data_IF_858478268902
#
_entry.id   IF_858478268902
#
_cell.length_a   1.000
_cell.length_b   1.000
_cell.length_c   1.000
_cell.angle_alpha   90.00
_cell.angle_beta   90.00
_cell.angle_gamma   90.00
#
_symmetry.space_group_name_H-M   'P 1'
#
loop_
_entity.id
_entity.type
_entity.pdbx_description
1 polymer ?
#
# COMPACT_ATOMS: atom_id res chain seq x y z
N UNK A 1 4.68 -24.48 -24.74
CA UNK A 1 4.53 -25.17 -23.39
C UNK A 1 3.54 -23.45 -23.35
N UNK A 2 2.37 -23.88 -23.05
CA UNK A 2 1.22 -22.60 -23.33
C UNK A 2 1.53 -22.09 -22.21
N UNK A 3 1.86 -20.47 -22.65
CA UNK A 3 1.98 -19.78 -21.07
C UNK A 3 1.16 -19.27 -20.10
N UNK A 4 -0.29 -19.29 -20.53
CA UNK A 4 -1.48 -19.50 -19.33
C UNK A 4 -1.30 -20.77 -18.50
N UNK A 5 -1.14 -22.09 -18.97
CA UNK A 5 -0.65 -23.19 -18.40
C UNK A 5 0.42 -22.78 -17.10
N UNK A 6 1.43 -22.21 -17.47
CA UNK A 6 2.52 -21.64 -16.83
C UNK A 6 2.20 -20.88 -15.82
N UNK A 7 1.56 -19.83 -16.03
CA UNK A 7 0.97 -18.85 -15.03
C UNK A 7 -0.21 -19.34 -13.96
N UNK A 8 -1.07 -20.67 -14.28
CA UNK A 8 -2.01 -21.70 -13.67
C UNK A 8 -0.91 -22.12 -12.55
N UNK A 9 0.21 -22.86 -13.38
CA UNK A 9 1.12 -23.80 -12.32
C UNK A 9 1.83 -22.75 -11.35
N UNK A 10 2.12 -21.41 -11.66
CA UNK A 10 3.12 -20.85 -11.03
C UNK A 10 1.88 -20.22 -9.94
N UNK A 11 0.39 -19.65 -10.31
CA UNK A 11 -0.28 -19.57 -9.28
C UNK A 11 -0.55 -20.37 -8.66
N UNK A 12 -0.94 -21.43 -8.91
CA UNK A 12 -0.77 -22.86 -8.04
C UNK A 12 0.00 -22.83 -7.10
N UNK A 13 1.24 -22.83 -7.24
CA UNK A 13 2.44 -22.84 -6.53
C UNK A 13 2.46 -21.70 -5.54
N UNK A 14 2.26 -20.18 -5.68
CA UNK A 14 2.24 -19.29 -4.81
C UNK A 14 0.76 -19.36 -3.68
N UNK A 15 0.18 -20.13 -4.10
CA UNK A 15 -1.21 -20.62 -3.33
C UNK A 15 -1.09 -21.40 -2.53
N UNK A 16 -0.19 -22.53 -2.84
CA UNK A 16 0.48 -23.83 -2.18
C UNK A 16 1.41 -23.07 -1.46
N UNK A 17 2.52 -22.16 -1.59
CA UNK A 17 3.47 -21.56 -0.58
C UNK A 17 2.27 -20.68 0.51
N UNK A 18 1.60 -19.88 0.33
CA UNK A 18 0.93 -19.13 1.57
C UNK A 18 0.21 -20.58 2.33
N UNK A 19 -0.38 -21.18 1.73
CA UNK A 19 -0.99 -22.60 2.24
C UNK A 19 0.04 -23.45 3.02
N UNK A 20 1.43 -23.30 2.60
CA UNK A 20 2.53 -23.67 3.11
C UNK A 20 2.62 -22.80 4.64
N UNK A 21 2.93 -21.94 4.16
CA UNK A 21 3.46 -20.70 5.54
C UNK A 21 2.07 -20.81 6.55
N UNK A 22 0.79 -20.66 6.09
CA UNK A 22 0.04 -20.72 7.00
C UNK A 22 -0.02 -21.96 7.61
N UNK A 23 0.21 -23.42 7.05
CA UNK A 23 0.56 -24.89 7.49
C UNK A 23 1.50 -24.46 7.99
N UNK A 24 3.04 -23.81 7.79
CA UNK A 24 4.17 -23.63 9.02
C UNK A 24 3.98 -23.04 10.12
N UNK A 25 3.34 -22.40 10.19
CA UNK A 25 2.69 -21.46 11.15
C UNK A 25 2.31 -22.69 12.08
N UNK A 26 1.27 -23.20 11.64
CA UNK A 26 0.34 -24.25 12.39
C UNK A 26 1.27 -25.48 12.89
N UNK A 27 2.00 -25.61 11.90
CA UNK A 27 3.17 -26.97 12.67
C UNK A 27 4.27 -25.96 13.47
N UNK A 28 4.29 -25.02 13.28
CA UNK A 28 5.43 -24.60 14.66
C UNK A 28 4.06 -24.25 15.67
N UNK A 29 3.24 -23.98 16.03
CA UNK A 29 2.41 -23.80 16.78
C UNK A 29 2.21 -25.38 17.63
N UNK A 30 1.75 -26.14 16.55
CA UNK A 30 1.63 -27.74 17.06
C UNK A 30 3.23 -28.14 18.01
N UNK A 31 4.56 -27.64 17.09
CA UNK A 31 5.87 -28.03 17.57
C UNK A 31 5.51 -27.51 19.15
N UNK A 32 5.26 -26.50 19.09
CA UNK A 32 5.53 -25.76 20.58
C UNK A 32 5.08 -26.29 21.48
N UNK A 33 3.87 -26.33 21.50
CA UNK A 33 2.38 -27.26 22.12
C UNK A 33 2.70 -28.67 22.39
N UNK A 34 3.56 -29.54 21.54
CA UNK A 34 4.16 -30.72 21.83
C UNK A 34 5.02 -30.84 22.61
N UNK A 35 6.39 -29.60 22.21
CA UNK A 35 7.19 -29.72 23.20
C UNK A 35 6.94 -28.93 24.71
N UNK A 36 6.22 -28.23 24.54
CA UNK A 36 5.72 -28.23 25.98
C UNK A 36 4.98 -28.94 26.93
N UNK A 37 4.10 -30.01 26.13
CA UNK A 37 3.35 -31.19 26.53
C UNK A 37 4.14 -32.64 27.10
N UNK A 38 5.59 -32.15 26.18
CA UNK A 38 6.71 -33.28 26.45
C UNK A 38 7.42 -33.01 27.62
N UNK A 39 7.86 -31.72 28.21
CA UNK A 39 8.33 -31.42 29.06
C UNK A 39 7.56 -31.25 30.72
N UNK A 40 6.14 -31.12 30.42
CA UNK A 40 4.90 -31.64 31.41
C UNK A 40 5.26 -33.01 31.41
N UNK A 41 5.45 -33.85 30.69
CA UNK A 41 5.48 -35.44 30.86
C UNK A 41 6.98 -35.81 31.44
N UNK A 42 7.74 -35.04 30.95
CA UNK A 42 9.41 -34.95 31.75
C UNK A 42 8.93 -34.31 33.51
N UNK A 43 8.39 -33.63 33.93
CA UNK A 43 8.16 -33.19 35.01
C UNK A 43 7.73 -33.87 35.67
N UNK A 44 6.30 -34.79 35.42
CA UNK A 44 5.71 -35.55 36.28
C UNK A 44 6.01 -37.22 36.57
N UNK A 45 7.06 -37.68 35.36
CA UNK A 45 7.66 -38.56 35.49
C UNK A 45 8.87 -38.31 36.59
N UNK A 46 9.28 -37.67 37.00
CA UNK A 46 10.42 -37.54 37.53
C UNK A 46 9.80 -37.37 39.06
N UNK A 47 8.77 -37.60 39.57
CA UNK A 47 8.13 -37.10 40.66
C UNK A 47 6.87 -38.61 41.18
N UNK A 48 7.22 -39.59 40.77
CA UNK A 48 6.21 -40.55 41.05
C UNK A 48 6.23 -41.02 42.55
N UNK A 49 6.42 -40.05 43.91
CA UNK A 49 6.10 -39.89 45.01
C UNK A 49 5.35 -37.99 44.84
N UNK A 50 4.23 -38.32 45.71
CA UNK A 50 2.96 -37.44 46.00
C UNK A 50 3.38 -36.06 44.96
N UNK A 51 2.51 -36.00 44.11
CA UNK A 51 2.64 -34.74 43.67
C UNK A 51 1.32 -34.36 43.86
N UNK A 52 1.11 -33.31 44.77
CA UNK A 52 0.25 -32.67 45.61
C UNK A 52 -0.36 -31.85 43.81
N UNK A 53 -2.12 -31.61 44.54
CA UNK A 53 -2.94 -31.20 43.65
C UNK A 53 -2.38 -29.35 43.28
N UNK A 54 -1.79 -29.01 44.07
CA UNK A 54 -1.57 -27.66 44.34
C UNK A 54 -0.20 -27.39 43.12
N UNK A 55 0.85 -28.23 42.62
CA UNK A 55 1.50 -28.18 41.80
C UNK A 55 1.16 -28.47 40.56
N UNK A 56 0.48 -29.32 40.50
CA UNK A 56 -0.65 -29.62 39.05
C UNK A 56 -1.33 -27.85 38.22
N UNK A 57 -1.84 -27.63 39.46
CA UNK A 57 -2.65 -26.24 39.17
C UNK A 57 -1.59 -25.45 39.01
N UNK A 58 -0.63 -24.88 39.47
CA UNK A 58 0.29 -23.78 39.11
C UNK A 58 1.20 -24.17 37.69
N UNK A 59 1.33 -25.35 37.36
CA UNK A 59 1.66 -25.52 36.30
C UNK A 59 0.88 -25.77 34.62
N UNK A 60 -0.67 -25.55 35.09
CA UNK A 60 -1.76 -25.36 34.24
C UNK A 60 -1.87 -23.54 34.20
N UNK A 61 -1.66 -22.85 35.21
CA UNK A 61 -1.76 -21.52 35.12
C UNK A 61 -0.02 -20.76 34.95
N UNK A 62 0.85 -21.55 34.52
CA UNK A 62 2.03 -21.34 33.86
C UNK A 62 1.92 -21.49 32.69
N UNK A 63 1.03 -22.62 32.02
CA UNK A 63 1.18 -22.50 30.17
C UNK A 63 -0.52 -21.74 30.04
N UNK A 64 -1.41 -21.75 30.46
CA UNK A 64 -2.00 -20.78 30.44
C UNK A 64 -1.48 -19.12 30.43
N UNK A 65 -0.81 -18.91 30.83
CA UNK A 65 -0.38 -17.76 30.59
C UNK A 65 0.82 -17.65 29.46
N UNK A 66 1.13 -18.51 29.54
CA UNK A 66 2.61 -18.81 28.49
C UNK A 66 1.69 -18.77 27.02
N UNK A 67 0.38 -19.51 26.57
CA UNK A 67 -0.63 -19.89 25.66
C UNK A 67 -0.97 -17.71 25.48
N UNK A 68 -1.27 -17.39 26.51
CA UNK A 68 -2.02 -16.02 26.50
C UNK A 68 -0.89 -14.73 25.94
N UNK A 69 0.36 -15.32 26.36
CA UNK A 69 1.50 -14.41 26.14
C UNK A 69 1.33 -14.51 24.49
N UNK A 70 1.49 -16.14 24.28
CA UNK A 70 1.60 -16.22 22.61
C UNK A 70 0.77 -16.10 21.48
N UNK A 71 -0.64 -15.77 22.05
CA UNK A 71 -1.75 -15.26 21.38
C UNK A 71 -1.36 -14.07 21.40
N UNK A 72 -1.28 -13.56 22.14
CA UNK A 72 -1.00 -11.69 22.59
C UNK A 72 0.18 -11.11 21.56
N UNK A 73 1.16 -12.03 21.24
CA UNK A 73 1.83 -11.75 20.16
C UNK A 73 1.49 -12.06 18.74
N UNK A 74 0.88 -12.92 18.44
CA UNK A 74 0.15 -13.49 17.07
C UNK A 74 -1.08 -12.30 16.87
N UNK A 75 -1.68 -11.80 17.83
CA UNK A 75 -2.68 -11.18 17.17
C UNK A 75 -2.07 -9.80 16.58
N UNK A 76 -1.13 -8.88 17.94
CA UNK A 76 0.10 -8.35 17.83
C UNK A 76 0.93 -8.24 16.41
N UNK A 77 0.54 -9.26 15.55
CA UNK A 77 1.20 -9.13 14.56
C UNK A 77 0.51 -9.47 12.91
N UNK A 78 -0.77 -9.43 13.34
CA UNK A 78 -1.81 -9.40 12.17
C UNK A 78 -1.97 -7.90 11.64
N UNK A 79 -1.16 -7.49 10.55
CA UNK A 79 -1.81 -5.89 9.50
C UNK A 79 -3.02 -6.35 9.07
N UNK A 80 -3.87 -5.39 9.91
CA UNK A 80 -5.48 -5.15 9.58
C UNK A 80 -4.98 -3.66 8.50
N UNK A 81 -5.37 -3.81 7.50
CA UNK A 81 -5.25 -2.69 6.12
C UNK A 81 -6.47 -1.25 6.93
N UNK A 82 -7.86 -2.45 7.08
CA UNK A 82 -8.64 -1.10 7.55
C UNK A 82 -8.33 -0.33 8.76
N UNK A 83 -7.62 -1.34 9.83
CA UNK A 83 -7.46 -0.39 11.00
C UNK A 83 -6.04 0.41 10.38
N UNK A 84 -5.19 -0.20 10.05
CA UNK A 84 -3.62 0.97 9.22
C UNK A 84 -4.67 2.18 8.71
N UNK A 85 -5.12 2.13 7.44
CA UNK A 85 -6.11 3.31 6.82
C UNK A 85 -6.59 3.89 8.24
N UNK A 86 -7.75 3.67 9.22
CA UNK A 86 -8.48 4.48 10.19
C UNK A 86 -7.19 5.10 10.87
N UNK A 87 -5.80 4.58 11.53
CA UNK A 87 -5.35 4.86 11.65
C UNK A 87 -4.57 6.46 10.94
N UNK A 88 -4.15 5.82 10.29
CA UNK A 88 -4.04 6.73 9.17
C UNK A 88 -3.84 7.98 8.26
N UNK A 89 -5.29 8.18 9.09
CA UNK A 89 -6.61 9.31 8.67
C UNK A 89 -6.25 10.27 9.76
N UNK A 90 -6.15 10.00 11.04
CA UNK A 90 -6.66 10.42 12.55
C UNK A 90 -4.52 11.39 12.26
N UNK A 91 -3.53 10.88 11.30
CA UNK A 91 -2.54 11.26 11.58
C UNK A 91 -1.95 12.60 11.41
N UNK A 92 -0.80 13.76 11.88
CA UNK A 92 -1.17 15.04 11.01
C UNK A 92 0.51 15.29 10.69
N UNK A 93 0.59 15.40 9.59
CA UNK A 93 1.85 15.58 8.68
C UNK A 93 2.51 17.54 9.80
N UNK A 94 3.60 17.24 10.21
CA UNK A 94 4.28 18.29 10.32
C UNK A 94 4.61 19.44 9.04
N UNK A 95 5.04 19.24 8.42
CA UNK A 95 5.46 19.77 6.96
C UNK A 95 4.25 19.85 5.70
N UNK A 96 3.57 20.67 6.07
CA UNK A 96 2.36 20.45 5.04
C UNK A 96 2.87 20.29 3.58
N UNK A 97 2.65 19.88 2.58
CA UNK A 97 2.71 20.08 1.33
C UNK A 97 1.59 21.34 0.68
N UNK A 98 2.31 22.22 -0.14
CA UNK A 98 1.35 23.54 -0.40
C UNK A 98 0.98 23.22 -1.43
N UNK A 99 -0.74 23.74 -1.57
CA UNK A 99 -1.02 23.74 -2.89
C UNK A 99 -0.45 24.49 -4.28
N UNK A 100 -0.95 23.85 -5.04
CA UNK A 100 -0.38 24.12 -6.77
C UNK A 100 -1.08 25.65 -6.87
N UNK A 101 0.21 26.44 -7.01
CA UNK A 101 -0.69 27.75 -7.79
C UNK A 101 -0.29 27.85 -9.10
N UNK A 102 -0.42 26.36 -10.09
CA UNK A 102 -0.02 26.41 -11.54
C UNK A 102 -0.18 25.10 -12.00
N UNK A 103 -0.95 24.59 -13.07
CA UNK A 103 -1.08 23.51 -13.43
C UNK A 103 0.30 22.77 -14.06
N UNK A 104 0.67 22.11 -13.68
CA UNK A 104 1.98 21.25 -13.91
C UNK A 104 1.83 20.83 -14.93
N UNK A 105 0.71 20.34 -15.96
CA UNK A 105 0.75 20.50 -17.49
C UNK A 105 1.03 20.97 -18.45
N UNK A 106 1.22 22.27 -17.56
CA UNK A 106 1.53 23.89 -18.62
C UNK A 106 2.53 24.56 -18.30
N UNK A 107 3.22 23.46 -17.61
CA UNK A 107 5.24 23.82 -17.55
C UNK A 107 5.68 22.67 -19.08
N UNK A 108 6.43 23.92 -19.11
CA UNK A 108 7.29 23.70 -20.47
C UNK A 108 8.72 23.81 -20.33
N UNK A 109 8.94 24.34 -19.07
CA UNK A 109 10.43 24.25 -18.38
C UNK A 109 11.11 23.03 -18.94
N UNK A 110 12.20 22.66 -19.68
CA UNK A 110 13.17 22.14 -20.00
C UNK A 110 13.73 21.01 -18.65
N UNK A 111 14.68 22.13 -17.44
CA UNK A 111 15.24 21.39 -16.82
C UNK A 111 13.38 20.84 -15.56
N UNK A 112 12.31 21.11 -15.70
CA UNK A 112 11.31 20.83 -15.25
C UNK A 112 11.02 19.11 -15.73
N UNK A 113 10.80 18.80 -17.56
CA UNK A 113 10.71 18.11 -17.93
C UNK A 113 11.66 16.88 -17.83
N UNK A 114 13.11 17.52 -17.48
CA UNK A 114 13.72 16.58 -17.36
C UNK A 114 14.04 15.92 -16.25
N UNK A 115 13.41 16.97 -15.29
CA UNK A 115 13.37 16.04 -13.62
C UNK A 115 11.90 14.67 -14.21
N UNK A 116 11.14 14.95 -14.45
CA UNK A 116 10.02 14.01 -14.73
C UNK A 116 10.43 12.75 -15.38
N UNK A 117 11.44 13.11 -16.43
CA UNK A 117 12.01 11.96 -17.17
C UNK A 117 12.70 11.60 -16.40
N UNK A 118 13.38 11.87 -15.42
CA UNK A 118 14.73 11.27 -14.48
C UNK A 118 14.33 10.30 -13.40
N UNK A 119 12.82 11.09 -13.06
CA UNK A 119 11.96 10.45 -11.86
C UNK A 119 11.13 9.02 -12.51
N UNK A 120 11.18 8.77 -14.06
CA UNK A 120 10.39 7.55 -14.38
C UNK A 120 11.33 6.67 -14.37
N UNK A 121 12.65 6.45 -14.10
CA UNK A 121 14.25 5.90 -13.95
C UNK A 121 14.43 5.92 -13.05
N UNK A 122 14.09 6.54 -11.62
CA UNK A 122 14.28 6.34 -10.37
C UNK A 122 13.20 5.23 -10.02
N UNK A 123 14.46 4.15 -9.57
CA UNK A 123 13.79 2.87 -9.09
C UNK A 123 14.83 2.53 -7.57
N UNK A 124 15.32 3.33 -7.21
CA UNK A 124 16.27 3.29 -6.08
C UNK A 124 15.30 4.78 -4.93
N UNK A 125 15.08 5.60 -5.37
CA UNK A 125 14.46 6.60 -4.03
C UNK A 125 13.37 6.47 -3.57
N UNK A 126 13.34 6.85 -2.84
CA UNK A 126 12.14 6.53 -1.27
C UNK A 126 11.69 7.64 -1.33
N UNK A 127 10.09 7.76 -0.46
CA UNK A 127 9.57 8.89 0.17
C UNK A 127 9.46 7.83 1.65
N UNK A 128 9.55 8.32 2.69
CA UNK A 128 9.62 7.86 4.00
C UNK A 128 9.16 8.81 4.80
N UNK A 129 8.64 8.22 6.13
CA UNK A 129 8.47 9.07 7.14
C UNK A 129 8.63 8.87 8.55
N UNK A 130 9.18 9.68 9.47
CA UNK A 130 9.62 9.49 10.85
C UNK A 130 8.45 10.42 11.70
N UNK A 131 8.09 9.53 12.96
CA UNK A 131 6.83 9.89 13.97
C UNK A 131 7.66 10.72 14.72
N UNK A 132 7.33 11.97 15.12
CA UNK A 132 7.67 12.87 16.80
C UNK A 132 7.30 12.45 17.99
N UNK A 133 6.74 11.43 17.97
CA UNK A 133 5.63 11.09 19.43
C UNK A 133 5.51 9.14 19.55
N UNK A 134 5.77 9.16 20.76
CA UNK A 134 5.72 7.91 21.19
C UNK A 134 4.38 7.25 20.43
N UNK A 135 3.30 7.93 20.78
CA UNK A 135 1.67 7.98 20.16
C UNK A 135 1.73 8.05 18.94
N UNK A 136 2.34 8.03 18.11
CA UNK A 136 2.75 8.24 16.85
C UNK A 136 1.96 8.92 16.03
N UNK A 137 1.45 10.38 16.37
CA UNK A 137 0.50 11.17 16.24
C UNK A 137 0.90 12.11 15.31
N UNK A 138 2.19 12.82 15.45
CA UNK A 138 2.69 13.78 14.42
C UNK A 138 3.98 13.26 13.50
N UNK A 139 4.05 13.50 12.55
CA UNK A 139 4.81 12.59 11.22
C UNK A 139 5.80 13.98 10.48
N UNK A 140 7.13 13.65 10.16
CA UNK A 140 7.50 14.60 9.00
C UNK A 140 7.70 13.53 7.83
N UNK A 141 7.84 13.85 6.74
CA UNK A 141 7.79 13.36 5.53
C UNK A 141 9.35 13.86 4.24
N UNK A 142 10.03 12.87 4.45
CA UNK A 142 11.03 12.92 3.32
C UNK A 142 11.79 12.15 2.60
N UNK A 143 12.10 12.77 1.50
CA UNK A 143 12.52 11.47 0.64
C UNK A 143 13.80 11.04 0.97
N UNK A 144 14.61 10.28 0.27
CA UNK A 144 16.09 9.62 0.53
C UNK A 144 16.67 8.97 -0.83
N UNK A 145 17.79 8.88 -1.52
CA UNK A 145 17.84 8.46 -2.67
C UNK A 145 17.99 6.60 -2.41
N UNK A 146 17.90 6.47 -1.38
CA UNK A 146 17.71 4.71 -0.93
C UNK A 146 16.97 4.46 -0.08
N UNK A 147 16.20 2.97 0.03
CA UNK A 147 15.56 2.72 1.39
C UNK A 147 16.54 2.77 2.63
N UNK A 148 17.63 2.25 2.63
CA UNK A 148 19.16 2.04 3.51
C UNK A 148 18.96 3.59 3.83
N UNK A 149 19.58 4.59 3.25
CA UNK A 149 19.65 5.41 3.54
C UNK A 149 18.47 6.43 4.63
N UNK A 150 17.03 5.60 3.83
CA UNK A 150 16.16 6.30 4.79
C UNK A 150 15.79 5.40 6.22
N UNK A 151 16.64 4.22 6.23
CA UNK A 151 16.42 3.21 7.37
C UNK A 151 17.95 3.83 8.36
N UNK A 152 18.83 4.02 7.66
CA UNK A 152 19.84 4.69 8.69
C UNK A 152 19.27 5.99 9.67
N UNK A 153 18.66 6.72 9.00
CA UNK A 153 18.09 8.03 9.43
C UNK A 153 17.11 7.78 10.40
N UNK A 154 16.43 6.28 10.53
CA UNK A 154 14.87 5.94 11.40
C UNK A 154 13.58 6.55 10.62
N UNK A 155 14.19 6.67 9.86
CA UNK A 155 12.45 6.71 9.01
C UNK A 155 12.35 5.58 8.48
N UNK A 156 10.84 5.55 8.49
CA UNK A 156 10.06 4.48 7.89
C UNK A 156 9.62 4.93 6.21
N UNK A 157 10.03 3.62 5.00
CA UNK A 157 9.52 4.04 3.78
C UNK A 157 8.27 3.46 3.72
N UNK A 158 7.34 4.53 3.27
CA UNK A 158 6.11 4.55 2.76
C UNK A 158 5.90 4.42 1.38
N UNK A 159 6.50 4.62 -0.17
CA UNK A 159 6.34 4.67 -1.12
C UNK A 159 7.76 4.82 -1.72
N UNK A 160 7.88 3.70 -2.92
CA UNK A 160 9.22 4.13 -3.52
C UNK A 160 9.09 5.44 -4.58
N UNK A 161 10.16 6.22 -4.75
CA UNK A 161 10.33 7.46 -5.61
C UNK A 161 9.86 8.31 -4.55
N UNK A 162 10.07 9.37 -5.26
CA UNK A 162 10.43 10.91 -4.24
C UNK A 162 8.76 11.27 -3.44
N UNK A 163 8.92 11.83 -2.41
CA UNK A 163 7.67 12.51 -2.07
C UNK A 163 7.21 13.44 -3.10
N UNK A 164 5.77 13.37 -2.93
CA UNK A 164 4.53 14.42 -3.82
C UNK A 164 3.55 14.54 -3.47
N UNK A 165 2.43 15.44 -3.81
CA UNK A 165 1.55 16.01 -3.23
C UNK A 165 0.48 14.74 -2.88
N UNK A 166 0.50 13.78 -2.94
CA UNK A 166 -0.02 12.06 -2.86
C UNK A 166 0.46 11.24 -1.59
N UNK A 167 1.94 11.86 -1.23
CA UNK A 167 2.30 11.32 -0.01
C UNK A 167 2.39 11.11 1.29
N UNK A 168 0.85 11.92 1.40
CA UNK A 168 0.70 11.96 3.05
C UNK A 168 0.11 10.30 3.79
N UNK A 169 -0.10 10.14 4.87
CA UNK A 169 -0.84 8.99 5.80
C UNK A 169 -2.18 9.39 5.13
N UNK A 170 -2.79 10.51 5.02
CA UNK A 170 -4.75 10.55 4.82
C UNK A 170 -4.81 10.29 3.45
N UNK A 171 -3.66 10.62 2.35
CA UNK A 171 -3.81 9.95 1.16
C UNK A 171 -3.72 8.36 0.82
N UNK A 172 -2.39 7.89 1.50
CA UNK A 172 -2.36 6.46 1.83
C UNK A 172 -3.49 5.57 2.01
N UNK A 173 -3.98 6.27 3.32
CA UNK A 173 -5.56 5.73 3.61
C UNK A 173 -6.34 5.49 2.59
N UNK A 174 -6.82 7.10 1.74
CA UNK A 174 -7.33 6.56 0.61
C UNK A 174 -7.19 5.46 -0.37
N UNK A 175 -5.98 5.40 -0.32
CA UNK A 175 -5.18 4.19 -1.14
C UNK A 175 -5.66 3.12 -1.39
N UNK A 176 -5.50 2.73 -0.20
CA UNK A 176 -5.51 1.81 0.92
C UNK A 176 -7.15 1.15 0.39
N UNK A 177 -8.08 2.07 0.60
CA UNK A 177 -9.45 1.72 1.25
C UNK A 177 -10.51 1.83 -0.18
N UNK A 178 -9.66 2.61 -1.09
CA UNK A 178 -10.49 2.80 -2.58
C UNK A 178 -9.65 1.92 -3.62
N UNK A 179 -10.42 1.58 -4.57
CA UNK A 179 -10.59 1.56 -6.09
C UNK A 179 -10.16 2.85 -6.79
N UNK A 180 -9.32 3.59 -7.28
CA UNK A 180 -9.64 5.14 -7.83
C UNK A 180 -9.80 5.23 -9.59
N UNK A 181 -9.76 3.96 -9.70
CA UNK A 181 -9.72 3.21 -11.37
C UNK A 181 -11.16 4.30 -11.69
N UNK A 182 -12.09 3.90 -11.63
CA UNK A 182 -14.01 4.03 -11.42
C UNK A 182 -14.13 5.43 -10.82
N UNK A 183 -13.56 5.65 -9.81
CA UNK A 183 -14.44 6.85 -8.63
C UNK A 183 -13.84 7.69 -9.40
N UNK A 184 -12.55 8.14 -9.69
CA UNK A 184 -12.26 9.09 -10.15
C UNK A 184 -12.22 9.49 -11.80
N UNK A 185 -12.54 8.68 -12.87
CA UNK A 185 -12.86 8.71 -13.95
C UNK A 185 -14.44 9.10 -13.86
N UNK A 186 -15.11 8.57 -13.33
CA UNK A 186 -16.37 9.18 -12.96
C UNK A 186 -16.82 10.90 -12.43
N UNK A 187 -15.78 11.06 -11.68
CA UNK A 187 -15.79 12.79 -11.68
C UNK A 187 -15.41 13.23 -12.45
N UNK A 188 -14.68 13.38 -13.47
CA UNK A 188 -13.88 13.77 -14.83
C UNK A 188 -14.97 13.64 -15.74
N UNK A 189 -15.81 12.37 -16.12
CA UNK A 189 -16.72 12.23 -16.95
C UNK A 189 -18.32 13.25 -16.49
N UNK A 190 -18.44 13.50 -15.28
CA UNK A 190 -19.23 14.34 -14.91
C UNK A 190 -19.04 15.83 -14.94
N UNK A 191 -18.10 16.02 -14.37
CA UNK A 191 -17.36 17.30 -13.80
C UNK A 191 -16.49 17.90 -14.65
N UNK A 192 -15.90 17.46 -15.82
CA UNK A 192 -14.85 18.08 -16.75
C UNK A 192 -15.04 19.02 -17.33
N UNK A 193 -16.15 19.61 -17.38
CA UNK A 193 -16.63 20.86 -17.97
C UNK A 193 -16.51 22.11 -16.84
N UNK A 194 -16.02 21.86 -15.07
CA UNK A 194 -15.78 22.89 -13.96
C UNK A 194 -14.77 22.22 -13.22
N UNK A 195 -14.10 23.00 -13.26
CA UNK A 195 -12.64 22.81 -12.08
C UNK A 195 -13.16 22.51 -10.88
N UNK A 196 -13.98 23.50 -11.04
CA UNK A 196 -14.64 23.37 -8.97
C UNK A 196 -15.16 22.12 -8.68
N UNK A 197 -16.14 21.92 -9.52
CA UNK A 197 -17.11 20.40 -9.27
C UNK A 197 -15.97 19.61 -9.23
N UNK A 198 -15.21 19.62 -10.35
CA UNK A 198 -14.30 18.30 -10.85
C UNK A 198 -13.77 17.92 -9.52
N UNK A 199 -12.74 19.01 -8.86
CA UNK A 199 -12.03 18.89 -7.77
C UNK A 199 -12.77 18.63 -6.74
N UNK A 200 -13.92 19.33 -6.20
CA UNK A 200 -14.75 18.89 -5.40
C UNK A 200 -15.32 17.25 -4.82
N UNK A 201 -15.39 16.93 -6.37
CA UNK A 201 -15.61 15.44 -6.53
C UNK A 201 -14.48 14.49 -6.12
N UNK A 202 -13.51 14.96 -6.96
CA UNK A 202 -12.23 14.34 -6.52
C UNK A 202 -11.59 14.21 -4.67
N UNK A 203 -11.86 15.54 -3.92
CA UNK A 203 -11.92 15.92 -2.86
C UNK A 203 -12.55 14.93 -2.21
N UNK A 204 -14.05 14.73 -2.31
CA UNK A 204 -14.86 13.95 -2.04
C UNK A 204 -14.82 12.18 -1.78
N UNK A 205 -13.92 11.79 -2.27
CA UNK A 205 -13.10 10.43 -2.02
C UNK A 205 -12.04 10.45 -1.26
N UNK A 206 -12.17 11.38 -0.62
CA UNK A 206 -10.93 11.78 1.01
C UNK A 206 -9.88 12.36 0.97
N UNK A 207 -9.24 12.05 -0.04
CA UNK A 207 -8.09 12.75 -0.55
C UNK A 207 -7.55 14.97 0.19
N UNK A 208 -6.14 14.86 0.70
CA UNK A 208 -5.76 15.81 0.77
C UNK A 208 -6.24 16.65 -0.69
N UNK A 209 -6.52 18.19 -0.33
CA UNK A 209 -6.09 19.47 -1.55
C UNK A 209 -4.92 19.49 -2.03
N UNK A 210 -3.79 19.12 -1.74
CA UNK A 210 -2.77 19.40 -2.67
C UNK A 210 -3.19 17.81 -3.77
N UNK A 211 -3.56 16.91 -2.77
CA UNK A 211 -3.14 15.45 -3.86
C UNK A 211 -4.58 15.69 -4.81
N UNK A 212 -5.36 15.63 -4.42
CA UNK A 212 -6.68 16.29 -5.50
C UNK A 212 -6.49 17.11 -5.92
N UNK A 213 -5.76 18.22 -5.79
CA UNK A 213 -5.52 19.16 -7.09
C UNK A 213 -5.01 18.79 -8.28
N UNK A 214 -3.43 17.20 -8.22
CA UNK A 214 -2.57 16.78 -8.79
C UNK A 214 -3.66 15.50 -9.50
N UNK A 215 -4.63 14.72 -9.10
CA UNK A 215 -5.82 14.41 -9.51
C UNK A 215 -6.91 15.41 -10.78
N UNK A 216 -7.42 16.12 -10.30
CA UNK A 216 -7.64 17.15 -11.63
C UNK A 216 -7.26 17.37 -12.45
N UNK A 217 -5.69 18.24 -12.32
CA UNK A 217 -5.05 18.28 -13.15
C UNK A 217 -4.78 17.18 -14.57
N UNK A 218 -4.30 15.90 -13.59
CA UNK A 218 -4.58 14.49 -14.52
C UNK A 218 -5.35 14.19 -15.42
N UNK A 219 -6.39 14.42 -14.39
CA UNK A 219 -8.09 14.30 -15.64
C UNK A 219 -8.60 15.57 -16.48
N UNK A 220 -7.59 16.39 -16.35
CA UNK A 220 -8.13 17.35 -17.45
C UNK A 220 -6.75 17.52 -18.48
N UNK A 221 -6.09 17.16 -18.50
CA UNK A 221 -4.98 16.54 -19.58
C UNK A 221 -5.64 15.57 -19.72
N UNK A 222 -5.48 14.19 -19.45
CA UNK A 222 -6.51 12.80 -20.01
C UNK A 222 -7.63 13.49 -20.54
N UNK A 223 -8.50 14.61 -20.47
CA UNK A 223 -9.62 14.32 -21.01
C UNK A 223 -8.89 15.56 -22.86
N UNK A 224 -7.68 16.54 -22.41
CA UNK A 224 -7.79 17.24 -23.70
C UNK A 224 -6.86 15.93 -24.45
N UNK A 225 -6.21 15.60 -23.95
CA UNK A 225 -5.23 14.29 -25.04
C UNK A 225 -5.36 12.91 -25.28
N UNK A 226 -6.55 12.15 -24.16
CA UNK A 226 -7.06 11.14 -24.62
C UNK A 226 -8.50 11.06 -24.46
N UNK A 227 -9.35 12.18 -25.17
CA UNK A 227 -10.92 11.89 -24.83
C UNK A 227 -11.05 10.90 -25.59
N UNK A 228 -11.37 10.95 -26.65
CA UNK A 228 -12.27 9.60 -27.58
C UNK A 228 -11.81 8.53 -27.04
N UNK A 229 -10.94 7.27 -27.09
CA UNK A 229 -10.28 6.28 -26.29
C UNK A 229 -10.68 6.05 -25.11
N UNK A 230 -10.85 7.21 -24.15
CA UNK A 230 -11.48 7.34 -22.71
C UNK A 230 -13.20 7.49 -22.79
N UNK A 231 -13.42 8.22 -23.78
CA UNK A 231 -15.22 8.39 -23.72
C UNK A 231 -15.37 6.36 -24.22
N UNK A 232 -15.02 6.08 -25.00
CA UNK A 232 -15.10 5.08 -25.79
C UNK A 232 -15.47 3.77 -24.24
N UNK A 233 -14.12 3.41 -24.10
CA UNK A 233 -13.77 2.53 -22.88
C UNK A 233 -14.76 2.64 -21.71
N UNK A 234 -15.12 4.56 -21.65
CA UNK A 234 -15.74 4.10 -20.59
C UNK A 234 -17.81 3.97 -20.94
N UNK A 235 -18.05 4.45 -21.62
CA UNK A 235 -19.25 4.06 -22.49
C UNK A 235 -19.78 2.09 -22.75
N UNK A 236 -18.75 1.70 -23.31
CA UNK A 236 -18.50 0.09 -23.76
C UNK A 236 -18.07 -0.62 -22.19
N UNK A 237 -17.86 0.13 -20.93
CA UNK A 237 -17.33 -0.53 -20.11
C UNK A 237 -16.38 -1.54 -20.18
N UNK A 238 -15.04 -1.15 -21.29
CA UNK A 238 -14.51 -2.02 -21.41
C UNK A 238 -13.66 -2.27 -20.41
N UNK A 239 -13.03 -3.44 -20.28
CA UNK A 239 -11.79 -4.10 -19.54
C UNK A 239 -10.47 -3.41 -19.56
N UNK A 240 -10.09 -2.91 -18.16
CA UNK A 240 -8.81 -2.10 -18.33
C UNK A 240 -7.39 -2.99 -18.76
N UNK A 241 -7.75 -4.37 -18.77
CA UNK A 241 -6.35 -4.88 -19.15
C UNK A 241 -7.37 -6.15 -20.46
N UNK A 242 -6.77 -5.91 -21.26
CA UNK A 242 -7.19 -7.15 -22.37
C UNK A 242 -5.68 -7.56 -23.17
N UNK A 243 -5.88 -8.64 -23.22
CA UNK A 243 -4.76 -9.76 -23.59
C UNK A 243 -3.41 -9.24 -23.33
N UNK A 244 -3.46 -9.05 -21.61
CA UNK A 244 -2.17 -8.33 -20.44
C UNK A 244 -1.66 -7.11 -21.17
N UNK A 245 -1.95 -6.40 -21.97
CA UNK A 245 -1.96 -4.96 -22.04
C UNK A 245 -3.31 -4.42 -21.97
N UNK A 246 -2.64 -2.44 -21.44
CA UNK A 246 -4.05 -1.75 -20.95
C UNK A 246 -4.68 -1.55 -22.36
N UNK A 247 -5.74 -1.20 -21.73
CA UNK A 247 -6.63 -0.98 -23.10
C UNK A 247 -6.62 0.90 -23.54
N UNK A 248 -6.97 1.23 -24.43
CA UNK A 248 -6.49 2.22 -25.20
C UNK A 248 -6.69 3.42 -24.34
N UNK A 249 -7.62 3.35 -23.64
CA UNK A 249 -7.85 4.69 -22.49
C UNK A 249 -6.48 4.43 -21.70
N UNK A 250 -6.39 3.75 -20.90
CA UNK A 250 -5.40 3.88 -19.87
C UNK A 250 -3.89 3.55 -20.71
N UNK A 251 -3.57 2.85 -21.98
CA UNK A 251 -2.10 3.16 -22.29
C UNK A 251 -2.23 4.71 -23.13
N UNK A 252 -3.38 5.23 -23.48
CA UNK A 252 -2.72 7.03 -23.57
C UNK A 252 -3.06 7.76 -21.92
N UNK A 253 -3.52 7.73 -20.97
CA UNK A 253 -3.52 7.97 -19.87
C UNK A 253 -2.01 7.58 -19.51
N UNK A 254 -1.34 6.74 -19.40
CA UNK A 254 -0.15 6.27 -18.67
C UNK A 254 1.05 7.13 -19.89
N UNK A 255 0.66 7.08 -20.80
CA UNK A 255 1.56 7.43 -21.97
C UNK A 255 2.19 9.02 -21.83
N UNK A 256 0.86 9.67 -21.64
CA UNK A 256 0.31 11.31 -21.71
C UNK A 256 0.45 11.68 -20.47
N UNK A 257 -0.39 11.86 -19.73
CA UNK A 257 -0.64 12.32 -18.36
C UNK A 257 0.31 11.15 -17.03
N UNK A 258 0.53 10.13 -17.56
CA UNK A 258 1.63 9.42 -16.48
C UNK A 258 2.73 9.46 -15.98
N UNK A 259 3.50 10.03 -16.75
CA UNK A 259 4.58 11.43 -16.54
C UNK A 259 5.08 12.05 -15.36
N UNK A 260 3.90 13.16 -15.89
CA UNK A 260 3.59 14.19 -15.05
C UNK A 260 2.50 13.84 -13.34
N UNK A 261 1.96 13.10 -13.88
CA UNK A 261 0.85 12.26 -12.59
C UNK A 261 2.05 12.01 -11.53
N UNK A 262 3.04 10.82 -12.14
CA UNK A 262 3.78 10.16 -10.80
C UNK A 262 4.60 11.09 -10.49
N UNK A 263 5.09 11.99 -11.21
CA UNK A 263 6.43 12.81 -10.75
C UNK A 263 5.63 13.77 -9.90
N UNK A 264 4.11 14.46 -9.75
CA UNK A 264 3.37 15.20 -8.99
C UNK A 264 3.16 14.53 -7.44
N UNK A 265 2.50 13.85 -7.96
CA UNK A 265 1.87 12.66 -6.66
C UNK A 265 2.55 12.27 -5.78
N UNK A 266 3.94 11.68 -6.54
CA UNK A 266 5.04 10.76 -5.19
C UNK A 266 4.28 9.68 -5.30
N UNK A 267 3.20 9.23 -4.81
CA UNK A 267 2.49 8.30 -4.23
C UNK A 267 1.32 7.36 -5.57
N UNK A 268 1.77 6.23 -5.74
CA UNK A 268 0.55 5.20 -6.35
C UNK A 268 0.54 4.44 -5.68
N UNK A 269 -0.76 3.13 -5.75
CA UNK A 269 -0.78 2.18 -5.36
C UNK A 269 0.45 1.19 -5.83
N UNK A 270 0.67 1.15 -6.80
CA UNK A 270 2.01 0.27 -7.38
C UNK A 270 3.02 0.53 -6.42
N UNK A 271 3.64 2.09 -6.34
CA UNK A 271 4.80 2.49 -5.63
C UNK A 271 4.68 2.13 -4.43
N UNK A 272 3.43 1.40 -3.64
CA UNK A 272 3.11 2.05 -2.46
C UNK A 272 2.81 0.16 -2.22
N UNK A 273 2.99 -0.37 -2.99
CA UNK A 273 2.67 -2.71 -2.55
C UNK A 273 1.07 -2.06 -2.53
N UNK A 274 0.64 -1.70 -3.20
CA UNK A 274 -1.37 -1.63 -3.39
C UNK A 274 -1.47 -2.33 -4.30
N UNK A 275 -2.95 -3.68 -4.35
CA UNK A 275 -2.87 -3.69 -5.70
C UNK A 275 -4.35 -3.55 -6.13
N UNK A 276 -4.33 -2.75 -7.57
CA UNK A 276 -6.06 -2.26 -7.65
C UNK A 276 -6.39 -3.05 -8.70
N UNK A 277 -7.52 -2.52 -9.47
CA UNK A 277 -8.37 -3.24 -10.78
C UNK A 277 -7.97 -3.76 -11.67
N UNK A 278 -6.63 -2.48 -11.65
CA UNK A 278 -5.90 -3.19 -12.96
C UNK A 278 -4.91 -3.89 -12.55
N UNK A 279 -5.13 -5.03 -13.31
CA UNK A 279 -4.18 -6.56 -12.98
C UNK A 279 -2.77 -5.82 -13.80
N UNK A 280 -1.55 -5.97 -12.95
CA UNK A 280 -0.38 -5.80 -13.38
C UNK A 280 0.39 -6.72 -13.04
N UNK A 281 1.80 -6.73 -13.62
CA UNK A 281 2.65 -7.99 -13.28
C UNK A 281 3.38 -7.37 -11.82
N UNK A 282 3.63 -8.30 -10.75
CA UNK A 282 3.90 -8.46 -9.56
C UNK A 282 5.33 -7.69 -9.28
N UNK A 283 6.05 -7.62 -10.15
CA UNK A 283 7.50 -7.40 -10.38
C UNK A 283 7.55 -5.53 -10.89
N UNK A 284 5.76 -5.15 -10.85
CA UNK A 284 5.52 -3.99 -10.68
C UNK A 284 5.33 -3.07 -9.83
N UNK A 285 5.41 -3.83 -8.21
CA UNK A 285 4.52 -3.47 -7.35
C UNK A 285 5.76 -3.63 -5.98
N UNK A 286 6.12 -2.69 -5.54
CA UNK A 286 6.99 -2.18 -4.73
C UNK A 286 6.44 -3.07 -3.44
N UNK A 287 7.66 -3.74 -2.64
CA UNK A 287 7.14 -4.49 -1.72
C UNK A 287 7.20 -3.78 -0.04
N UNK A 288 6.06 -3.20 0.51
CA UNK A 288 5.92 -2.84 1.23
C UNK A 288 4.42 -3.13 2.07
N UNK A 289 4.66 -3.02 3.66
CA UNK A 289 3.97 -2.95 4.52
C UNK A 289 3.41 -2.24 4.90
N UNK A 290 1.64 -2.00 5.73
CA UNK A 290 1.29 -0.63 5.85
C UNK A 290 1.21 -0.77 7.34
N UNK A 291 2.33 -1.33 7.97
CA UNK A 291 2.11 -1.74 9.49
C UNK A 291 2.48 -0.89 10.68
N UNK A 292 2.39 0.12 10.33
CA UNK A 292 3.53 1.50 10.74
C UNK A 292 2.77 2.48 11.55
N UNK A 293 1.40 2.03 11.72
CA UNK A 293 0.58 3.36 12.17
C UNK A 293 0.90 3.29 14.26
#
# INVERSE_FOLDING_TARGET
MDLMKVKMMMNNQLLNLNKRYKQKQEIVMKIVMISQIIQLNKEINKNEHKISYSKIDNIINILLMQILHLFLIVAVLSCDIDEAAKAFKSKQIRDPIFPYTKNPYDIVDPNYLQKVSDNLQDTTSVCAIKYDDYEKQIYHLKHFNSKEEAEQNQFIVTHQGKCGACSTLQDLAVYLTNDLTRPVRKCGLMYGLSQHHLLKCIKGLGFTDTCAQVWLYNTLNTKKSCFWPCIVSFMTNEDFVKNGKLNKCLQCDEDISGPIFKYESGRTRRNSGIKSEIDRPDDQIYDITHCYY
#
